data_IF_941345243474
#
_entry.id   IF_941345243474
#
_cell.length_a   1.000
_cell.length_b   1.000
_cell.length_c   1.000
_cell.angle_alpha   90.00
_cell.angle_beta   90.00
_cell.angle_gamma   90.00
#
_symmetry.space_group_name_H-M   'P 1'
#
loop_
_entity.id
_entity.type
_entity.pdbx_description
1 polymer ?
#
# COMPACT_ATOMS: atom_id res chain seq x y z
N UNK A 1 3.21 14.92 -1.10
CA UNK A 1 2.55 14.06 -0.28
C UNK A 1 3.79 12.64 -0.29
N UNK A 2 3.36 11.44 0.62
CA UNK A 2 4.18 10.42 0.73
C UNK A 2 3.32 9.62 0.37
N UNK A 3 3.90 8.77 -0.67
CA UNK A 3 3.38 7.57 -1.26
C UNK A 3 3.58 6.15 -0.46
N UNK A 4 3.56 5.22 -0.38
CA UNK A 4 3.39 3.99 0.36
C UNK A 4 3.13 2.56 -0.71
N UNK A 5 3.26 1.79 -0.51
CA UNK A 5 3.13 0.68 -1.20
C UNK A 5 3.34 -0.80 -0.25
N UNK A 6 2.46 -1.09 0.22
CA UNK A 6 2.29 -2.60 0.73
C UNK A 6 2.41 -3.81 0.04
N UNK A 7 2.68 -4.86 0.30
CA UNK A 7 2.91 -5.68 -0.91
C UNK A 7 2.83 -7.02 0.35
N UNK A 8 2.04 -8.04 -0.47
CA UNK A 8 1.89 -9.78 0.36
C UNK A 8 3.24 -9.98 -0.15
N UNK A 9 4.18 -10.80 1.03
CA UNK A 9 5.10 -11.71 0.67
C UNK A 9 4.76 -12.82 1.38
N UNK A 10 5.59 -13.77 0.88
CA UNK A 10 5.45 -15.32 1.43
C UNK A 10 6.90 -16.06 2.23
N UNK A 11 6.80 -15.99 3.29
CA UNK A 11 8.10 -16.04 3.66
C UNK A 11 9.05 -17.49 3.20
N UNK A 12 10.23 -17.90 3.30
CA UNK A 12 10.87 -18.55 2.33
C UNK A 12 10.73 -19.76 3.21
N UNK A 13 10.58 -19.48 4.56
CA UNK A 13 10.09 -21.13 5.41
C UNK A 13 8.79 -21.97 5.38
N UNK A 14 7.63 -20.50 4.72
CA UNK A 14 6.60 -20.87 4.76
C UNK A 14 5.82 -22.64 4.42
N UNK A 15 5.30 -23.05 5.49
CA UNK A 15 5.09 -24.29 5.57
C UNK A 15 3.95 -24.68 4.19
N UNK A 16 3.08 -24.00 3.81
CA UNK A 16 2.22 -24.12 2.68
C UNK A 16 1.92 -22.93 1.69
N UNK A 17 3.33 -22.92 0.88
CA UNK A 17 3.97 -21.77 -0.87
C UNK A 17 1.98 -22.55 -1.56
N UNK A 18 1.79 -23.00 -1.72
CA UNK A 18 1.09 -23.14 -2.29
C UNK A 18 -0.71 -22.82 -2.04
N UNK A 19 -1.06 -22.84 -0.99
CA UNK A 19 -1.83 -22.22 -0.52
C UNK A 19 -1.58 -20.58 -0.27
N UNK A 20 -0.33 -20.38 0.34
CA UNK A 20 -0.22 -18.66 -0.08
C UNK A 20 -0.48 -18.09 -0.99
N UNK A 21 0.01 -18.74 -2.19
CA UNK A 21 -0.56 -18.05 -3.55
C UNK A 21 -1.64 -17.90 -4.02
N UNK A 22 -2.51 -19.06 -3.42
CA UNK A 22 -4.48 -19.24 -3.92
C UNK A 22 -4.86 -18.20 -3.07
N UNK A 23 -4.40 -17.91 -1.59
CA UNK A 23 -4.71 -16.53 -1.21
C UNK A 23 -4.39 -15.42 -1.33
N UNK A 24 -3.14 -15.00 -1.92
CA UNK A 24 -3.15 -13.75 -2.60
C UNK A 24 -3.41 -13.71 -4.04
N UNK A 25 -3.82 -14.33 -4.64
CA UNK A 25 -4.38 -14.43 -5.85
C UNK A 25 -5.98 -14.09 -5.52
N UNK A 26 -6.58 -14.79 -4.56
CA UNK A 26 -8.01 -14.24 -4.24
C UNK A 26 -8.29 -12.74 -3.57
N UNK A 27 -7.11 -12.06 -2.57
CA UNK A 27 -6.65 -11.12 -1.85
C UNK A 27 -6.69 -9.53 -3.41
N UNK A 28 -6.10 -10.54 -4.45
CA UNK A 28 -5.98 -9.64 -5.39
C UNK A 28 -6.93 -9.18 -6.84
N UNK A 29 -7.99 -10.45 -6.51
CA UNK A 29 -9.11 -10.40 -7.53
C UNK A 29 -10.33 -9.37 -7.03
N UNK A 30 -11.05 -8.85 -8.06
CA UNK A 30 -12.10 -8.29 -8.07
C UNK A 30 -12.81 -8.37 -6.98
N UNK A 31 -13.40 -10.01 -6.75
CA UNK A 31 -14.59 -10.18 -6.03
C UNK A 31 -14.06 -10.17 -4.72
N UNK A 32 -12.78 -9.95 -4.06
CA UNK A 32 -12.67 -9.47 -2.99
C UNK A 32 -12.24 -8.13 -2.63
N UNK A 33 -11.75 -7.35 -3.62
CA UNK A 33 -11.18 -6.31 -3.52
C UNK A 33 -12.12 -5.13 -3.67
N UNK A 34 -13.53 -5.10 -4.58
CA UNK A 34 -14.31 -4.44 -4.60
C UNK A 34 -15.13 -4.24 -3.60
N UNK A 35 -15.53 -5.29 -2.88
CA UNK A 35 -16.35 -5.61 -1.17
C UNK A 35 -15.31 -4.24 -0.25
N UNK A 36 -14.08 -5.03 -0.43
CA UNK A 36 -12.94 -4.17 0.76
C UNK A 36 -13.29 -2.78 0.48
N UNK A 37 -13.31 -2.45 -0.59
CA UNK A 37 -13.50 -0.65 -1.31
C UNK A 37 -14.74 -0.07 -0.59
N UNK A 38 -15.91 -1.00 -0.92
CA UNK A 38 -17.19 -0.44 -0.48
C UNK A 38 -17.31 -0.30 0.87
N UNK A 39 -16.75 -1.62 1.82
CA UNK A 39 -17.13 -1.56 3.10
C UNK A 39 -16.10 -0.62 4.24
N UNK A 40 -14.81 -0.50 3.39
CA UNK A 40 -13.80 0.47 4.36
C UNK A 40 -13.43 1.17 4.00
N UNK A 41 -12.76 1.28 2.60
CA UNK A 41 -12.01 1.92 2.00
C UNK A 41 -11.25 1.57 1.43
N UNK A 42 -10.61 0.61 0.45
CA UNK A 42 -9.04 0.32 0.42
C UNK A 42 -8.26 0.97 0.14
N UNK A 43 -6.74 0.66 -0.25
CA UNK A 43 -6.00 1.24 -0.93
C UNK A 43 -6.29 0.76 -2.15
N UNK A 44 -5.25 1.66 -2.92
CA UNK A 44 -5.53 1.62 -4.76
C UNK A 44 -5.04 0.11 -5.00
N UNK A 45 -5.87 -0.25 -5.66
CA UNK A 45 -5.58 -1.43 -6.23
C UNK A 45 -4.14 -1.41 -7.11
N UNK A 46 -3.19 -2.35 -6.91
CA UNK A 46 -2.31 -2.90 -8.07
C UNK A 46 -2.74 -3.40 -9.71
N UNK A 47 -3.86 -4.06 -9.37
CA UNK A 47 -4.17 -4.86 -10.30
C UNK A 47 -5.50 -4.36 -11.14
N UNK A 48 -4.67 -3.61 -12.40
CA UNK A 48 -5.59 -2.96 -13.15
C UNK A 48 -7.15 -3.31 -13.68
N UNK A 49 -6.87 -4.64 -13.23
CA UNK A 49 -8.61 -5.15 -13.67
C UNK A 49 -9.70 -5.13 -12.30
N UNK A 50 -9.16 -4.80 -11.41
CA UNK A 50 -9.61 -4.29 -10.08
C UNK A 50 -10.22 -3.13 -10.55
N UNK A 51 -9.16 -2.37 -10.58
CA UNK A 51 -9.79 -0.89 -10.83
C UNK A 51 -10.58 -0.24 -12.20
N UNK A 52 -10.67 -1.44 -13.59
CA UNK A 52 -11.98 -0.88 -14.02
C UNK A 52 -12.90 -1.31 -13.72
N UNK A 53 -13.52 -2.38 -12.60
CA UNK A 53 -14.39 -2.71 -11.79
C UNK A 53 -15.04 -1.70 -10.61
N UNK A 54 -14.05 -0.90 -10.14
CA UNK A 54 -14.32 -0.07 -8.68
C UNK A 54 -15.66 0.93 -9.32
N UNK A 55 -16.60 1.69 -8.57
CA UNK A 55 -17.71 2.41 -8.92
C UNK A 55 -16.46 3.54 -9.13
N UNK A 56 -16.86 4.63 -10.19
CA UNK A 56 -16.87 6.19 -10.46
C UNK A 56 -16.81 6.86 -9.55
N UNK A 57 -17.19 6.74 -8.62
CA UNK A 57 -17.25 7.42 -7.23
C UNK A 57 -16.41 7.03 -5.94
N UNK A 58 -15.69 6.23 -6.03
CA UNK A 58 -14.64 5.16 -5.52
C UNK A 58 -13.66 6.11 -5.01
N UNK A 59 -12.76 6.09 -4.38
CA UNK A 59 -11.95 7.18 -3.78
C UNK A 59 -10.45 6.98 -5.05
N UNK A 60 -10.33 5.90 -5.06
CA UNK A 60 -9.58 5.57 -6.68
C UNK A 60 -9.56 6.38 -7.95
N UNK A 61 -11.12 5.74 -8.47
CA UNK A 61 -11.27 6.98 -9.03
C UNK A 61 -11.45 7.94 -9.31
N UNK A 62 -11.83 8.96 -8.45
CA UNK A 62 -11.84 10.28 -8.07
C UNK A 62 -11.35 10.82 -7.59
N UNK A 63 -9.78 10.20 -7.11
CA UNK A 63 -8.95 11.31 -6.72
C UNK A 63 -7.50 10.61 -7.06
N UNK A 64 -6.82 9.43 -7.62
CA UNK A 64 -5.55 8.19 -8.09
C UNK A 64 -5.98 8.70 -9.39
N UNK A 65 -7.54 8.64 -10.11
CA UNK A 65 -7.56 8.82 -11.57
C UNK A 65 -6.87 9.95 -12.07
N UNK A 66 -6.67 10.94 -11.86
CA UNK A 66 -5.77 11.92 -12.22
C UNK A 66 -4.89 12.03 -11.91
N UNK A 67 -3.82 11.34 -13.28
CA UNK A 67 -2.23 11.28 -13.37
C UNK A 67 -1.78 12.41 -12.32
N UNK A 68 -2.03 13.92 -12.32
CA UNK A 68 -1.56 15.08 -11.66
C UNK A 68 -1.20 14.88 -10.08
N UNK A 69 -2.41 14.31 -9.59
CA UNK A 69 -2.31 14.13 -7.85
C UNK A 69 -1.08 13.09 -8.21
N UNK A 70 -0.97 11.82 -8.67
CA UNK A 70 -0.13 10.85 -8.43
C UNK A 70 1.23 11.01 -8.84
N UNK A 71 1.75 12.06 -9.70
CA UNK A 71 2.86 12.36 -9.65
C UNK A 71 3.18 13.67 -8.88
N UNK A 72 2.55 14.00 -8.00
CA UNK A 72 3.41 14.48 -6.82
C UNK A 72 3.15 14.08 -5.43
N UNK A 73 3.29 12.97 -5.56
CA UNK A 73 3.61 11.89 -4.41
C UNK A 73 5.18 11.23 -4.86
N UNK A 74 5.93 11.30 -3.59
CA UNK A 74 7.00 10.89 -3.10
C UNK A 74 6.96 9.33 -2.45
N UNK A 75 7.65 8.68 -3.00
CA UNK A 75 7.94 7.55 -2.45
C UNK A 75 8.85 6.95 -1.86
N UNK A 76 9.18 6.24 -0.56
CA UNK A 76 9.91 6.00 0.56
C UNK A 76 10.54 5.14 -0.46
N UNK A 77 12.03 4.92 -1.06
CA UNK A 77 12.95 4.02 -1.46
C UNK A 77 13.88 2.87 -0.72
N UNK A 78 14.82 2.26 -0.69
CA UNK A 78 15.67 1.95 0.35
C UNK A 78 16.41 3.04 0.65
N UNK A 79 16.02 3.14 2.28
CA UNK A 79 17.01 3.94 2.62
C UNK A 79 18.34 3.23 3.36
N UNK A 80 19.68 3.95 2.67
CA UNK A 80 21.18 3.46 3.71
C UNK A 80 20.77 3.11 5.17
N UNK A 81 21.69 2.29 5.42
CA UNK A 81 21.47 2.14 7.11
C UNK A 81 21.96 3.24 7.80
N UNK A 82 23.39 4.32 7.86
CA UNK A 82 23.48 5.52 8.40
C UNK A 82 22.36 6.64 8.17
N UNK A 83 21.99 6.63 6.93
CA UNK A 83 20.88 8.00 6.79
C UNK A 83 19.52 7.39 7.85
N UNK A 84 19.02 5.98 7.95
CA UNK A 84 17.95 5.04 8.79
C UNK A 84 18.25 5.68 10.15
N UNK A 85 19.89 5.48 10.47
CA UNK A 85 19.85 5.66 12.07
C UNK A 85 19.64 7.27 12.26
N UNK A 86 20.09 8.17 11.34
CA UNK A 86 19.66 9.51 11.59
C UNK A 86 18.26 9.67 11.91
N UNK A 87 17.58 9.37 11.04
CA UNK A 87 16.30 9.63 11.07
C UNK A 87 15.70 8.63 12.49
N UNK A 88 15.82 7.81 12.83
CA UNK A 88 15.49 6.99 14.22
C UNK A 88 15.92 8.09 15.72
N UNK A 89 16.78 8.88 15.09
CA UNK A 89 17.33 9.14 16.05
C UNK A 89 16.94 10.81 16.53
N UNK A 90 16.68 11.12 15.56
CA UNK A 90 15.71 12.54 15.49
C UNK A 90 14.00 12.07 15.65
N UNK A 91 13.70 11.42 15.72
CA UNK A 91 12.46 10.91 15.88
C UNK A 91 11.70 10.32 17.23
N UNK A 92 13.38 10.20 17.73
CA UNK A 92 13.44 9.63 19.32
C UNK A 92 13.69 11.12 20.10
N UNK A 93 14.45 11.95 19.40
CA UNK A 93 14.19 13.34 20.28
C UNK A 93 12.98 13.99 19.80
N UNK A 94 12.48 14.08 19.10
CA UNK A 94 10.98 14.62 18.62
C UNK A 94 9.93 14.18 19.85
N UNK A 95 10.34 12.89 20.13
CA UNK A 95 9.25 12.33 20.86
C UNK A 95 9.41 12.46 22.41
N UNK A 96 10.71 12.68 22.63
CA UNK A 96 11.21 12.94 24.11
C UNK A 96 11.11 14.52 24.15
N UNK A 97 11.11 15.33 23.72
CA UNK A 97 10.87 16.80 23.77
C UNK A 97 9.71 16.89 23.83
N UNK A 98 8.19 16.28 23.22
CA UNK A 98 7.25 16.51 23.25
C UNK A 98 6.57 16.25 25.28
N UNK A 99 7.38 17.20 25.23
CA UNK A 99 6.71 17.14 26.96
C UNK A 99 6.20 19.08 27.23
#
# INVERSE_FOLDING_TARGET
AIGWIDAWAIPTDAPNVEMAMKWIDFMSSPEFYVEWDSVAGAPVPANPRVVEQLPEDSFTNTVFGDPTVAERLAFITYTPADVREQWIELWEEVKASAR
#
